data_IF_082375459957
#
_entry.id   IF_082375459957
#
_cell.length_a   1.000
_cell.length_b   1.000
_cell.length_c   1.000
_cell.angle_alpha   90.00
_cell.angle_beta   90.00
_cell.angle_gamma   90.00
#
_symmetry.space_group_name_H-M   'P 1'
#
loop_
_entity.id
_entity.type
_entity.pdbx_description
1 polymer ?
#
# COMPACT_ATOMS: atom_id res chain seq x y z
N UNK A 1 -18.52 7.61 4.84
CA UNK A 1 -18.05 7.43 3.54
C UNK A 1 -16.58 6.89 3.47
N UNK A 2 -16.75 5.54 2.37
CA UNK A 2 -15.46 4.99 1.76
C UNK A 2 -14.77 5.97 1.35
N UNK A 3 -13.30 5.88 2.00
CA UNK A 3 -12.58 7.17 1.13
C UNK A 3 -12.18 6.46 0.15
N UNK A 4 -12.39 6.54 -1.23
CA UNK A 4 -11.56 5.77 -2.28
C UNK A 4 -10.46 6.41 -2.71
N UNK A 5 -9.33 6.08 -2.70
CA UNK A 5 -7.94 6.24 -2.96
C UNK A 5 -8.41 6.66 -4.61
N UNK A 6 -7.35 8.24 -4.89
CA UNK A 6 -7.47 7.85 -6.49
C UNK A 6 -6.73 7.29 -7.03
N UNK A 7 -7.41 7.26 -8.00
CA UNK A 7 -7.12 5.94 -8.98
C UNK A 7 -7.21 4.53 -8.74
N UNK A 8 -8.24 4.19 -7.73
CA UNK A 8 -8.02 2.68 -7.26
C UNK A 8 -9.90 2.67 -6.97
N UNK A 9 -10.28 3.17 -8.17
CA UNK A 9 -12.22 3.23 -8.51
C UNK A 9 -12.61 1.65 -8.52
N UNK A 10 -11.93 0.92 -9.76
CA UNK A 10 -12.19 -0.45 -9.99
C UNK A 10 -11.79 -1.50 -8.86
N UNK A 11 -11.41 -1.44 -7.46
CA UNK A 11 -10.66 -1.72 -6.52
C UNK A 11 -11.66 -1.61 -5.81
N UNK A 12 -12.72 -0.96 -5.48
CA UNK A 12 -13.47 -0.78 -4.09
C UNK A 12 -14.99 -1.39 -5.15
N UNK A 13 -15.48 -2.65 -3.81
CA UNK A 13 -16.68 -2.73 -4.60
C UNK A 13 -17.44 -3.87 -3.61
N UNK A 14 -18.70 -4.05 -3.29
CA UNK A 14 -19.22 -4.58 -2.47
C UNK A 14 -19.14 -5.80 -1.58
N UNK A 15 -18.62 -6.77 -2.64
CA UNK A 15 -18.29 -7.81 -1.96
C UNK A 15 -16.45 -7.86 -1.75
N UNK A 16 -16.20 -7.76 -1.05
CA UNK A 16 -14.36 -7.87 -0.82
C UNK A 16 -14.21 -8.84 0.39
N UNK A 17 -13.29 -9.23 -0.31
CA UNK A 17 -12.55 -10.77 0.55
C UNK A 17 -12.14 -10.39 1.93
N UNK A 18 -12.05 -10.95 2.91
CA UNK A 18 -11.46 -10.81 4.40
C UNK A 18 -9.85 -9.88 4.09
N UNK A 19 -8.99 -10.59 3.22
CA UNK A 19 -7.49 -10.29 3.16
C UNK A 19 -7.26 -9.11 2.28
N UNK A 20 -8.45 -9.03 1.00
CA UNK A 20 -8.83 -7.52 0.45
C UNK A 20 -8.91 -6.68 1.22
N UNK A 21 -9.64 -6.90 1.94
CA UNK A 21 -10.29 -5.96 2.73
C UNK A 21 -8.92 -5.42 4.19
N UNK A 22 -8.71 -6.10 4.65
CA UNK A 22 -7.36 -5.81 5.28
C UNK A 22 -6.21 -5.23 4.60
N UNK A 23 -5.85 -5.58 3.52
CA UNK A 23 -4.83 -4.90 2.54
C UNK A 23 -4.89 -3.23 2.27
N UNK A 24 -6.58 -3.25 2.00
CA UNK A 24 -6.81 -1.40 1.25
C UNK A 24 -6.82 -0.90 3.16
N UNK A 25 -7.28 -1.50 4.22
CA UNK A 25 -7.27 -0.93 5.61
C UNK A 25 -5.46 -0.42 5.45
N UNK A 26 -4.92 -0.99 5.56
CA UNK A 26 -3.26 -1.47 5.08
C UNK A 26 -2.83 0.06 5.06
N UNK A 27 -3.10 -0.45 3.16
CA UNK A 27 -2.79 0.77 2.20
C UNK A 27 -3.21 2.30 2.86
N UNK A 28 -4.62 1.93 3.11
CA UNK A 28 -4.93 3.83 3.68
C UNK A 28 -4.55 4.14 4.90
N UNK A 29 -3.41 3.50 5.85
CA UNK A 29 -2.84 3.65 6.61
C UNK A 29 -1.91 4.18 6.35
N UNK A 30 -0.66 3.98 5.78
CA UNK A 30 0.10 4.23 4.98
C UNK A 30 -0.37 5.68 4.14
N UNK A 31 -0.78 5.46 3.32
CA UNK A 31 -1.07 7.00 2.26
C UNK A 31 -1.79 8.09 2.95
N UNK A 32 -2.44 7.86 3.81
CA UNK A 32 -3.50 8.79 4.63
C UNK A 32 -3.29 9.86 3.63
N UNK A 33 -3.45 11.36 3.64
CA UNK A 33 -3.91 12.16 2.75
C UNK A 33 -3.01 12.48 1.55
N UNK A 34 -2.08 11.50 2.06
CA UNK A 34 -0.79 11.90 0.84
C UNK A 34 -0.80 11.75 -1.10
N UNK A 35 -0.74 12.60 -2.17
CA UNK A 35 -0.78 12.17 -2.97
C UNK A 35 0.31 10.98 -3.49
N UNK A 36 -0.29 9.93 -3.98
CA UNK A 36 0.71 9.13 -4.56
C UNK A 36 0.91 8.78 -5.94
N UNK A 37 2.60 8.96 -6.00
CA UNK A 37 2.64 8.91 -7.69
C UNK A 37 2.78 7.47 -8.04
N UNK A 38 2.85 7.16 -9.98
CA UNK A 38 2.48 6.30 -10.18
C UNK A 38 3.39 4.86 -9.62
N UNK A 39 4.23 4.88 -8.71
CA UNK A 39 5.49 3.47 -8.83
C UNK A 39 4.38 3.18 -7.41
N UNK A 40 4.56 4.20 -6.35
CA UNK A 40 3.60 3.79 -5.09
C UNK A 40 1.76 3.53 -5.67
N UNK A 41 1.24 4.26 -6.33
CA UNK A 41 -0.02 3.39 -6.93
C UNK A 41 0.02 1.97 -7.73
N UNK A 42 1.04 1.81 -8.03
CA UNK A 42 1.56 -0.01 -9.03
C UNK A 42 1.19 -0.69 -7.41
N UNK A 43 2.71 -0.33 -6.82
CA UNK A 43 2.27 -1.53 -5.48
C UNK A 43 1.59 -1.89 -4.62
N UNK A 44 0.57 -0.73 -4.50
CA UNK A 44 -0.54 -0.43 -3.90
C UNK A 44 -1.76 -1.55 -4.58
N UNK A 45 -1.80 -1.34 -5.89
CA UNK A 45 -2.72 -2.13 -6.72
C UNK A 45 -1.96 -3.53 -6.84
N UNK A 46 -0.91 -3.84 -6.87
CA UNK A 46 -0.36 -5.39 -6.81
C UNK A 46 -0.78 -5.91 -5.43
N UNK A 47 -0.62 -5.18 -4.59
CA UNK A 47 -0.84 -5.81 -3.18
C UNK A 47 -2.55 -6.25 -3.27
N UNK A 48 -3.52 -5.46 -3.76
CA UNK A 48 -4.85 -5.69 -3.58
C UNK A 48 -4.86 -6.97 -4.56
N UNK A 49 -4.73 -6.94 -5.59
CA UNK A 49 -4.88 -8.10 -6.56
C UNK A 49 -3.84 -9.10 -6.18
N UNK A 50 -3.53 -10.04 -5.48
CA UNK A 50 -2.89 -10.32 -4.86
C UNK A 50 -3.53 -11.14 -3.46
N UNK A 51 -3.64 -10.19 -2.70
CA UNK A 51 -4.79 -10.24 -1.61
C UNK A 51 -6.39 -10.61 -2.11
N UNK A 52 -6.60 -10.14 -3.20
CA UNK A 52 -7.79 -10.94 -4.04
C UNK A 52 -7.61 -12.18 -4.46
N UNK A 53 -6.74 -12.72 -4.69
CA UNK A 53 -6.30 -14.23 -5.00
C UNK A 53 -6.13 -15.33 -3.92
N UNK A 54 -5.67 -14.26 -2.89
CA UNK A 54 -5.56 -15.16 -1.79
C UNK A 54 -6.78 -15.38 -1.00
N UNK A 55 -8.18 -14.97 -1.61
CA UNK A 55 -9.41 -15.09 -0.81
C UNK A 55 -10.17 -15.59 -1.47
N UNK A 56 -9.83 -15.88 -2.86
CA UNK A 56 -10.49 -16.75 -4.14
C UNK A 56 -9.63 -18.43 -4.03
N UNK A 57 -8.32 -18.43 -3.38
CA UNK A 57 -7.51 -19.81 -3.49
C UNK A 57 -8.06 -19.84 -1.66
N UNK A 58 -8.43 -19.19 -0.87
CA UNK A 58 -8.93 -19.71 0.39
C UNK A 58 -10.44 -20.29 0.27
N UNK A 59 -11.20 -19.36 -0.01
CA UNK A 59 -12.20 -20.22 -0.29
C UNK A 59 -12.80 -21.33 -0.94
N UNK A 60 -11.28 -21.83 -1.91
CA UNK A 60 -11.18 -23.56 -2.05
C UNK A 60 -10.57 -24.24 -1.63
N UNK A 61 -10.63 -23.99 -0.31
CA UNK A 61 -9.02 -24.70 0.58
C UNK A 61 -7.94 -25.06 -0.11
N UNK A 62 -7.91 -24.22 -1.17
CA UNK A 62 -6.09 -24.22 -1.32
C UNK A 62 -5.41 -24.10 -0.74
N UNK A 63 -3.93 -24.41 -1.07
CA UNK A 63 -2.92 -23.63 -0.30
C UNK A 63 -3.04 -21.91 -0.89
N UNK A 64 -2.76 -21.33 -0.09
CA UNK A 64 -2.26 -19.75 0.17
C UNK A 64 -0.92 -19.23 0.38
N UNK A 65 -0.28 -20.26 0.80
CA UNK A 65 1.05 -20.15 1.35
C UNK A 65 2.21 -19.36 0.32
N UNK A 66 2.22 -19.33 -0.49
CA UNK A 66 3.11 -18.58 -1.94
C UNK A 66 2.14 -17.65 -1.98
N UNK A 67 1.03 -17.26 -2.09
CA UNK A 67 0.37 -15.87 -2.41
C UNK A 67 0.64 -14.60 -0.99
N UNK A 68 0.60 -15.51 0.36
CA UNK A 68 0.87 -14.44 1.54
C UNK A 68 2.64 -14.41 1.55
N UNK A 69 2.98 -15.07 1.08
CA UNK A 69 4.97 -14.81 0.97
C UNK A 69 4.07 -13.29 0.17
N UNK A 70 4.04 -13.72 -1.13
CA UNK A 70 4.15 -12.65 -1.85
C UNK A 70 3.63 -10.93 -1.48
N UNK A 71 2.59 -11.23 -0.64
CA UNK A 71 1.61 -9.57 -0.19
C UNK A 71 2.70 -9.77 0.73
N UNK A 72 3.12 -10.18 1.47
CA UNK A 72 4.43 -10.04 2.73
C UNK A 72 5.82 -9.37 2.14
N UNK A 73 6.24 -9.84 1.21
CA UNK A 73 7.19 -9.15 0.09
C UNK A 73 6.82 -7.47 -0.69
N UNK A 74 5.62 -7.67 -1.07
CA UNK A 74 4.89 -6.50 -1.62
C UNK A 74 4.96 -5.16 -0.45
N UNK A 75 4.31 -5.96 0.74
CA UNK A 75 4.13 -5.19 1.77
C UNK A 75 5.62 -4.81 2.84
N UNK A 76 6.81 -5.25 2.62
CA UNK A 76 8.18 -5.11 2.66
C UNK A 76 8.60 -3.64 1.51
N UNK A 77 8.33 -3.56 0.61
CA UNK A 77 8.61 -3.03 -0.78
C UNK A 77 7.62 -1.32 -0.40
N UNK A 78 6.38 -1.50 -0.14
CA UNK A 78 5.31 -0.31 0.50
C UNK A 78 5.76 0.41 1.21
N UNK A 79 6.62 -1.12 2.15
CA UNK A 79 7.44 0.20 3.72
C UNK A 79 8.51 0.67 3.38
N UNK A 80 9.43 0.54 2.26
CA UNK A 80 10.75 1.11 2.02
C UNK A 80 10.13 2.32 0.91
N UNK A 81 9.16 2.26 0.24
CA UNK A 81 8.75 3.38 -0.89
C UNK A 81 8.27 4.53 0.06
N UNK A 82 7.55 4.32 1.32
CA UNK A 82 7.25 5.24 2.67
C UNK A 82 8.08 5.62 3.63
N UNK A 83 9.29 5.09 3.71
CA UNK A 83 10.21 5.40 4.47
C UNK A 83 10.84 6.47 3.64
N UNK A 84 11.73 6.11 2.70
CA UNK A 84 12.44 6.53 1.77
C UNK A 84 12.21 8.22 1.98
N UNK A 85 10.81 8.47 1.45
CA UNK A 85 10.05 9.74 1.69
C UNK A 85 9.89 10.35 2.95
N UNK A 86 9.87 10.23 4.05
CA UNK A 86 9.93 10.62 5.45
C UNK A 86 11.17 11.23 5.89
N UNK A 87 12.03 11.26 5.01
CA UNK A 87 13.76 11.79 5.52
C UNK A 87 13.70 12.82 4.64
N UNK A 88 13.31 14.03 5.29
CA UNK A 88 14.27 15.48 5.50
C UNK A 88 13.76 15.89 6.82
N UNK A 89 14.52 15.81 8.03
CA UNK A 89 13.64 16.90 9.14
C UNK A 89 13.93 17.58 9.13
N UNK A 90 12.71 18.52 9.00
CA UNK A 90 12.21 20.25 9.18
C UNK A 90 13.70 21.07 10.03
N UNK A 91 14.70 20.22 10.73
CA UNK A 91 15.64 20.56 11.51
C UNK A 91 16.67 20.61 10.33
N UNK A 92 16.90 19.30 9.78
CA UNK A 92 18.18 19.11 8.62
C UNK A 92 17.61 19.88 7.48
N UNK A 93 16.47 20.04 6.99
CA UNK A 93 16.07 21.09 5.68
C UNK A 93 16.45 22.51 6.17
N UNK A 94 16.34 22.81 7.60
CA UNK A 94 16.98 24.33 8.25
C UNK A 94 18.18 24.56 7.83
N UNK A 95 19.10 23.10 8.56
CA UNK A 95 20.39 23.47 8.44
C UNK A 95 21.23 23.39 7.44
N UNK A 96 20.35 22.72 6.32
CA UNK A 96 20.88 22.82 4.72
C UNK A 96 20.60 23.96 3.98
N UNK A 97 19.60 24.80 4.40
CA UNK A 97 18.90 26.39 3.84
C UNK A 97 20.45 26.55 4.29
N UNK A 98 20.60 26.84 5.45
CA UNK A 98 21.48 27.95 6.47
C UNK A 98 23.30 27.08 5.50
N UNK A 99 23.47 26.24 5.13
CA UNK A 99 24.65 25.92 4.78
C UNK A 99 25.12 25.88 3.34
N UNK A 100 23.91 27.01 2.07
CA UNK A 100 23.96 27.05 1.35
C UNK A 100 23.98 28.53 1.15
N UNK A 101 23.70 29.57 2.28
CA UNK A 101 23.88 30.97 2.37
C UNK A 101 25.17 31.38 2.68
#
# INVERSE_FOLDING_TARGET
MQMTLDGFNDYYGPNEGLQERATKELIESFVGDRQLDPNAKYVCKTMINIARNFDALNVKGRDTSRVMAQLLAWYQELKTEFQSRQEIDPALASLLEEAQA
#
